data_IF_373036601585
#
_entry.id   IF_373036601585
#
_cell.length_a   1.000
_cell.length_b   1.000
_cell.length_c   1.000
_cell.angle_alpha   90.00
_cell.angle_beta   90.00
_cell.angle_gamma   90.00
#
_symmetry.space_group_name_H-M   'P 1'
#
loop_
_entity.id
_entity.type
_entity.pdbx_description
1 polymer ?
#
# COMPACT_ATOMS: atom_id res chain seq x y z
N UNK A 1 55.70 9.24 -4.56
CA UNK A 1 54.54 8.36 -4.65
C UNK A 1 53.25 9.08 -4.90
N UNK A 2 52.50 9.38 -5.50
CA UNK A 2 51.31 9.88 -6.15
C UNK A 2 50.23 9.20 -5.66
N UNK A 3 48.99 9.51 -5.42
CA UNK A 3 47.79 9.10 -5.60
C UNK A 3 47.47 7.84 -4.83
N UNK A 4 47.36 7.88 -3.21
CA UNK A 4 45.79 6.48 -2.57
C UNK A 4 45.31 7.39 -1.50
N UNK A 5 44.52 8.36 -1.95
CA UNK A 5 42.67 9.10 -2.08
C UNK A 5 41.96 9.36 -2.21
N UNK A 6 40.86 8.42 -2.30
CA UNK A 6 39.94 8.77 -2.95
C UNK A 6 39.14 7.22 -3.57
N UNK A 7 38.72 6.47 -2.42
CA UNK A 7 37.74 5.59 -2.65
C UNK A 7 36.80 5.24 -1.21
N UNK A 8 35.74 4.90 -1.69
CA UNK A 8 34.68 4.87 -0.43
C UNK A 8 34.40 5.70 0.33
N UNK A 9 33.67 6.72 -0.02
CA UNK A 9 32.45 7.90 0.82
C UNK A 9 31.25 8.11 -0.74
N UNK A 10 30.57 6.49 -1.29
CA UNK A 10 29.51 6.68 -1.76
C UNK A 10 28.78 5.10 -1.56
N UNK A 11 28.19 5.20 -0.64
CA UNK A 11 26.63 4.09 -1.44
C UNK A 11 25.62 4.03 0.19
N UNK A 12 25.24 4.89 0.39
CA UNK A 12 23.55 4.55 1.03
C UNK A 12 22.87 6.18 0.71
N UNK A 13 22.48 6.05 -0.67
CA UNK A 13 20.94 6.35 -1.00
C UNK A 13 20.16 5.09 -0.53
N UNK A 14 19.99 4.90 0.61
CA UNK A 14 18.85 4.30 1.12
C UNK A 14 17.15 4.97 0.40
N UNK A 15 17.23 4.47 -1.01
CA UNK A 15 15.65 4.75 -1.40
C UNK A 15 14.95 4.31 -0.60
N UNK A 16 14.06 5.43 0.08
CA UNK A 16 13.06 5.20 1.13
C UNK A 16 12.11 4.33 0.11
N UNK A 17 11.54 3.69 -0.90
CA UNK A 17 10.51 3.12 -1.38
C UNK A 17 8.99 3.59 -0.40
N UNK A 18 7.80 3.86 -1.40
CA UNK A 18 6.40 4.51 -0.77
C UNK A 18 6.71 3.24 0.94
N UNK A 19 6.09 4.45 1.39
CA UNK A 19 5.70 3.76 3.11
C UNK A 19 4.27 4.01 3.66
N UNK A 20 3.61 2.74 3.65
CA UNK A 20 2.00 3.45 4.14
C UNK A 20 2.11 3.30 5.29
N UNK A 21 1.45 4.91 5.98
CA UNK A 21 1.41 4.85 7.37
C UNK A 21 0.10 4.99 7.99
N UNK A 22 -0.68 4.60 7.40
CA UNK A 22 -2.43 4.42 7.40
C UNK A 22 -3.12 3.50 6.54
N UNK A 23 -3.86 2.31 6.93
CA UNK A 23 -4.30 1.63 8.16
C UNK A 23 -2.97 1.05 8.77
N UNK A 24 -3.21 0.97 10.31
CA UNK A 24 -2.51 0.68 11.54
C UNK A 24 -2.46 -0.73 11.38
N UNK A 25 -2.05 -1.44 12.33
CA UNK A 25 -2.37 -3.07 12.94
C UNK A 25 -3.34 -2.64 13.82
N UNK A 26 -4.53 -3.79 13.23
CA UNK A 26 -5.68 -3.93 14.32
C UNK A 26 -6.52 -2.83 14.09
N UNK A 27 -6.54 -2.11 13.35
CA UNK A 27 -7.31 -0.54 12.83
C UNK A 27 -9.11 -1.81 12.10
N UNK A 28 -10.16 -1.46 12.81
CA UNK A 28 -10.82 -1.72 12.43
C UNK A 28 -11.77 -0.60 11.36
N UNK A 29 -12.08 -1.49 10.27
CA UNK A 29 -12.90 -0.01 9.07
C UNK A 29 -13.75 -0.94 8.31
N UNK A 30 -14.84 -0.01 8.59
CA UNK A 30 -16.25 -0.73 7.60
C UNK A 30 -15.66 0.55 6.46
N UNK A 31 -15.58 0.13 4.93
CA UNK A 31 -14.94 0.46 3.93
C UNK A 31 -16.06 0.91 2.90
N UNK A 32 -17.20 0.75 3.77
CA UNK A 32 -18.25 1.73 2.70
C UNK A 32 -18.57 2.83 3.23
N UNK A 33 -18.32 3.30 5.05
CA UNK A 33 -18.06 4.16 5.41
C UNK A 33 -16.91 5.23 5.11
N UNK A 34 -15.94 4.04 4.96
CA UNK A 34 -14.39 4.76 4.41
C UNK A 34 -13.46 4.68 5.40
N UNK A 35 -11.89 5.51 5.06
CA UNK A 35 -10.60 4.81 6.06
C UNK A 35 -10.05 6.33 4.98
N UNK A 36 -8.86 6.47 5.53
CA UNK A 36 -8.24 7.32 4.56
C UNK A 36 -6.83 6.42 5.04
N UNK A 37 -5.66 6.21 3.66
CA UNK A 37 -4.68 5.80 3.44
C UNK A 37 -3.83 7.02 3.12
N UNK A 38 -2.53 6.88 4.03
CA UNK A 38 -1.33 7.79 4.03
C UNK A 38 -0.22 7.14 4.17
N UNK A 39 0.81 7.98 2.86
CA UNK A 39 2.12 7.18 2.84
C UNK A 39 3.12 8.61 2.30
N UNK A 40 4.22 7.94 2.81
CA UNK A 40 5.48 9.39 2.26
C UNK A 40 5.78 8.22 0.97
N UNK A 41 6.64 9.08 0.00
CA UNK A 41 7.55 8.28 -1.17
C UNK A 41 8.73 9.23 -1.15
N UNK A 42 9.45 9.03 -1.90
CA UNK A 42 10.73 9.69 -2.58
C UNK A 42 10.64 9.94 -4.18
N UNK A 43 11.55 10.79 -4.31
CA UNK A 43 11.67 11.26 -5.95
C UNK A 43 12.40 9.95 -6.73
N UNK A 44 12.46 9.18 -6.41
CA UNK A 44 12.72 8.02 -7.30
C UNK A 44 11.18 7.09 -7.44
N UNK A 45 10.35 7.05 -6.84
CA UNK A 45 8.97 6.42 -6.89
C UNK A 45 8.33 7.06 -7.88
N UNK A 46 7.38 5.95 -8.86
CA UNK A 46 6.78 6.39 -9.92
C UNK A 46 5.84 7.53 -9.73
N UNK A 47 5.32 8.50 -10.57
CA UNK A 47 4.70 9.25 -10.06
C UNK A 47 3.21 8.69 -9.52
N UNK A 48 2.41 7.79 -10.20
CA UNK A 48 1.12 7.05 -9.68
C UNK A 48 1.51 6.06 -9.61
N UNK A 49 0.14 5.23 -8.85
CA UNK A 49 0.12 3.88 -8.55
C UNK A 49 -1.11 3.55 -8.64
N UNK A 50 -1.66 2.10 -8.63
CA UNK A 50 -2.66 1.96 -8.60
C UNK A 50 -2.89 0.98 -7.15
N UNK A 51 -4.19 1.02 -7.03
CA UNK A 51 -4.43 0.63 -5.23
C UNK A 51 -5.60 -0.29 -5.31
N UNK A 52 -5.27 -1.37 -4.53
CA UNK A 52 -5.76 -2.94 -4.51
C UNK A 52 -5.89 -3.26 -3.09
N UNK A 53 -7.06 -3.42 -2.66
CA UNK A 53 -7.45 -4.36 -1.28
C UNK A 53 -7.36 -5.95 -1.34
N UNK A 54 -5.86 -6.36 -0.49
CA UNK A 54 -5.77 -7.65 -0.76
C UNK A 54 -6.07 -8.33 1.11
N UNK A 55 -6.43 -9.59 0.97
CA UNK A 55 -6.40 -10.34 2.22
C UNK A 55 -5.08 -11.97 1.54
N UNK A 56 -4.25 -11.87 2.23
CA UNK A 56 -3.71 -13.17 1.91
C UNK A 56 -3.62 -14.45 3.19
N UNK A 57 -4.19 -13.59 3.85
CA UNK A 57 -4.22 -14.74 5.24
C UNK A 57 -5.49 -15.90 5.15
N UNK A 58 -5.74 -15.87 4.52
CA UNK A 58 -7.19 -16.21 4.36
C UNK A 58 -7.37 -17.41 2.78
N UNK A 59 -7.87 -18.53 2.87
CA UNK A 59 -8.42 -18.80 1.60
C UNK A 59 -9.83 -19.38 1.37
N UNK A 60 -10.11 -19.05 -0.12
CA UNK A 60 -9.47 -18.45 -1.27
C UNK A 60 -8.59 -16.77 -0.89
N UNK A 61 -7.50 -16.89 -1.24
CA UNK A 61 -6.96 -15.40 -1.20
C UNK A 61 -7.81 -14.33 -1.90
N UNK A 62 -8.06 -12.95 -1.23
CA UNK A 62 -8.78 -12.10 -1.58
C UNK A 62 -8.25 -10.77 -1.88
N UNK A 63 -8.50 -10.62 -3.78
CA UNK A 63 -8.45 -9.20 -4.13
C UNK A 63 -9.19 -8.66 -4.94
N UNK A 64 -8.89 -6.64 -4.61
CA UNK A 64 -10.24 -6.51 -5.13
C UNK A 64 -9.10 -5.08 -5.63
N UNK A 65 -9.63 -4.81 -6.92
CA UNK A 65 -9.11 -3.25 -7.23
C UNK A 65 -10.13 -2.11 -6.96
N UNK A 66 -9.13 -1.25 -5.85
CA UNK A 66 -9.73 -0.14 -5.08
C UNK A 66 -10.05 1.28 -6.39
N UNK A 67 -8.87 1.90 -6.96
CA UNK A 67 -8.68 2.88 -7.86
C UNK A 67 -7.53 2.92 -8.50
N UNK A 68 -7.17 3.61 -9.27
CA UNK A 68 -5.95 3.21 -10.34
C UNK A 68 -5.34 4.90 -10.69
N UNK A 69 -4.30 5.38 -10.95
CA UNK A 69 -3.30 6.00 -11.65
C UNK A 69 -3.53 7.09 -10.56
N UNK A 70 -3.60 6.77 -8.91
CA UNK A 70 -3.44 7.72 -7.89
C UNK A 70 -2.21 8.33 -7.70
N UNK A 71 -2.12 9.69 -7.60
CA UNK A 71 -1.36 11.00 -7.63
C UNK A 71 -0.28 10.34 -6.20
N UNK A 72 0.77 10.06 -6.60
CA UNK A 72 1.84 9.87 -5.48
C UNK A 72 1.63 10.97 -4.46
N UNK A 73 2.25 12.52 -5.31
CA UNK A 73 2.63 13.28 -4.46
C UNK A 73 1.19 13.78 -3.37
N UNK A 74 0.16 13.70 -3.22
CA UNK A 74 -0.94 13.11 -2.93
C UNK A 74 -0.79 13.11 -1.52
N UNK A 75 -0.12 12.40 -1.25
CA UNK A 75 0.45 11.52 -0.20
C UNK A 75 -0.74 10.83 0.70
N UNK A 76 -2.13 10.70 0.66
CA UNK A 76 -3.12 10.84 0.94
C UNK A 76 -4.07 10.07 -0.12
N UNK A 77 -5.13 9.44 -0.08
CA UNK A 77 -6.15 8.82 -0.34
C UNK A 77 -7.45 8.65 -0.07
N UNK A 78 -8.64 8.67 0.12
CA UNK A 78 -9.83 8.55 0.58
C UNK A 78 -10.06 6.91 0.04
N UNK A 79 -10.21 6.02 0.32
CA UNK A 79 -11.24 5.05 0.68
C UNK A 79 -12.58 5.24 0.89
N UNK A 80 -13.80 4.95 0.13
CA UNK A 80 -15.22 4.68 0.57
C UNK A 80 -15.55 4.26 -0.31
N UNK A 81 -17.34 3.75 0.26
CA UNK A 81 -18.35 3.37 -0.36
C UNK A 81 -18.11 1.95 -1.11
N UNK A 82 -17.25 1.26 -0.59
CA UNK A 82 -16.49 -0.28 -0.94
C UNK A 82 -17.33 -1.35 -0.06
N UNK A 83 -18.42 -1.63 -1.05
CA UNK A 83 -19.28 -2.80 -0.51
C UNK A 83 -19.01 -4.24 -0.98
N UNK A 84 -19.52 -5.38 -0.11
CA UNK A 84 -19.39 -6.92 -0.32
C UNK A 84 -18.06 -7.11 -0.16
N UNK A 85 -17.37 -6.61 0.67
CA UNK A 85 -15.99 -6.60 1.18
C UNK A 85 -15.81 -8.29 2.46
N UNK A 86 -15.81 -9.43 2.29
CA UNK A 86 -16.09 -10.11 3.65
C UNK A 86 -15.28 -9.67 5.00
N UNK A 87 -16.57 -9.59 5.91
CA UNK A 87 -15.81 -9.21 7.41
C UNK A 87 -14.57 -9.96 7.51
N UNK A 88 -13.36 -9.42 7.87
CA UNK A 88 -12.28 -10.77 8.24
C UNK A 88 -11.41 -9.78 8.67
N UNK A 89 -10.33 -10.69 9.89
CA UNK A 89 -8.77 -9.71 9.55
C UNK A 89 -7.90 -10.50 8.37
N UNK A 90 -6.38 -9.13 8.77
CA UNK A 90 -5.32 -9.74 7.50
C UNK A 90 -5.62 -9.40 6.17
N UNK A 91 -6.34 -8.30 6.33
CA UNK A 91 -6.37 -7.32 4.86
C UNK A 91 -5.02 -6.37 4.74
N UNK A 92 -5.03 -6.06 3.56
CA UNK A 92 -3.99 -4.62 2.98
C UNK A 92 -4.58 -4.05 1.90
N UNK A 93 -4.09 -2.57 2.32
CA UNK A 93 -3.94 -1.61 1.00
C UNK A 93 -2.64 -2.28 0.37
N UNK A 94 -2.30 -2.68 -0.83
CA UNK A 94 -1.12 -2.18 -2.01
C UNK A 94 -1.24 -1.57 -3.06
N UNK A 95 0.27 -0.78 -2.86
CA UNK A 95 0.03 -0.44 -4.33
C UNK A 95 1.05 -0.72 -5.22
N UNK A 96 0.56 -0.67 -6.56
CA UNK A 96 1.09 -1.53 -7.53
C UNK A 96 1.47 -0.65 -8.51
N UNK A 97 2.16 -0.85 -9.68
CA UNK A 97 2.10 -0.43 -10.56
C UNK A 97 1.00 -0.22 -11.76
N UNK A 98 0.71 1.08 -12.42
CA UNK A 98 -0.80 1.04 -13.08
C UNK A 98 -0.37 0.23 -14.36
N UNK A 99 -1.93 -0.52 -14.24
CA UNK A 99 -2.82 -1.37 -15.19
C UNK A 99 -1.99 -2.73 -14.48
N UNK A 100 -1.24 -2.74 -13.11
CA UNK A 100 -1.11 -4.07 -12.87
C UNK A 100 -2.37 -5.14 -12.66
N UNK A 101 -1.82 -6.70 -12.25
CA UNK A 101 -3.10 -7.67 -12.69
C UNK A 101 -3.13 -7.56 -10.90
N UNK A 102 -4.08 -8.56 -10.26
CA UNK A 102 -4.08 -9.34 -9.13
C UNK A 102 -3.22 -9.71 -8.73
N UNK A 103 -2.38 -10.62 -9.88
CA UNK A 103 -1.23 -11.42 -9.37
C UNK A 103 -0.14 -10.85 -8.76
N UNK A 104 -0.18 -9.06 -9.37
CA UNK A 104 1.23 -8.20 -9.13
C UNK A 104 0.66 -7.85 -7.55
N UNK A 105 -0.47 -7.64 -7.51
CA UNK A 105 -1.30 -7.30 -5.94
C UNK A 105 -0.96 -7.81 -5.25
N UNK A 106 -0.63 -9.16 -5.08
CA UNK A 106 -1.10 -10.42 -4.63
C UNK A 106 0.18 -10.38 -4.18
N UNK A 107 1.44 -10.43 -4.98
CA UNK A 107 2.64 -11.02 -4.66
C UNK A 107 3.69 -9.85 -4.90
N UNK A 108 3.87 -8.93 -5.46
CA UNK A 108 5.18 -7.84 -5.73
C UNK A 108 4.18 -6.67 -5.73
N UNK A 109 3.89 -6.21 -4.22
CA UNK A 109 3.44 -4.26 -4.38
C UNK A 109 5.12 -4.00 -4.38
N UNK A 110 4.63 -2.35 -4.52
CA UNK A 110 5.48 -1.63 -4.46
C UNK A 110 5.45 -1.41 -2.87
N UNK A 111 4.45 -1.40 -2.13
CA UNK A 111 4.56 -1.14 -0.69
C UNK A 111 3.34 -1.79 -0.54
N UNK A 112 3.28 -1.64 0.62
CA UNK A 112 1.84 -2.59 1.46
C UNK A 112 1.45 -2.07 2.98
N UNK A 113 0.09 -1.54 3.44
CA UNK A 113 -0.11 -1.31 4.37
C UNK A 113 0.13 -2.09 5.20
N UNK A 114 0.46 -1.80 6.91
CA UNK A 114 -0.02 -2.73 8.14
C UNK A 114 -1.50 -3.27 7.83
N UNK A 115 -1.52 -4.74 8.59
CA UNK A 115 -2.70 -5.48 8.10
C UNK A 115 -4.01 -4.75 9.51
N UNK A 116 -5.12 -4.78 8.79
CA UNK A 116 -6.40 -4.20 9.28
C UNK A 116 -7.35 -5.13 9.68
N UNK A 117 -8.11 -4.88 9.82
CA UNK A 117 -9.51 -5.80 9.90
C UNK A 117 -10.57 -5.11 9.64
N UNK A 118 -11.33 -5.35 8.48
CA UNK A 118 -12.10 -5.15 7.79
C UNK A 118 -13.86 -5.50 8.39
N UNK A 119 -14.52 -5.11 8.85
CA UNK A 119 -15.85 -4.86 9.83
C UNK A 119 -16.92 -4.56 9.13
N UNK A 120 -18.09 -5.55 9.58
CA UNK A 120 -19.75 -5.12 8.43
C UNK A 120 -20.04 -4.00 9.39
N UNK A 121 -21.62 -3.51 8.72
CA UNK A 121 -22.85 -2.83 8.66
C UNK A 121 -23.03 -2.81 10.12
N UNK A 122 -22.57 -2.01 11.58
CA UNK A 122 -23.02 -1.84 12.91
C UNK A 122 -21.83 -2.41 13.78
N UNK A 123 -20.82 -2.97 13.02
CA UNK A 123 -19.83 -2.90 14.40
C UNK A 123 -18.70 -2.10 14.00
N UNK A 124 -18.46 -1.06 14.69
CA UNK A 124 -17.41 -0.45 14.85
C UNK A 124 -16.63 -0.84 16.37
#
# INVERSE_FOLDING_TARGET
MRFLLACLAALASSVAAYEVSSPMTGDRIFLQAGTTITWSAVNTDDLSFDLWLVNMRHFPNYARRIDQGINRDAQSYRVQGVSGVPANDGYQFNFVRRNADETEAKGRPLAQSKDFIVTGAGII
#
